data_IF_669317447331
#
_entry.id   IF_669317447331
#
_cell.length_a   1.000
_cell.length_b   1.000
_cell.length_c   1.000
_cell.angle_alpha   90.00
_cell.angle_beta   90.00
_cell.angle_gamma   90.00
#
_symmetry.space_group_name_H-M   'P 1'
#
loop_
_entity.id
_entity.type
_entity.pdbx_description
1 polymer ?
#
# COMPACT_ATOMS: atom_id res chain seq x y z
N UNK A 1 -12.70 16.61 12.49
CA UNK A 1 -11.46 16.42 12.46
C UNK A 1 -10.92 15.71 10.96
N UNK A 2 -10.41 16.06 9.66
CA UNK A 2 -9.87 15.53 8.92
C UNK A 2 -8.12 14.89 9.39
N UNK A 3 -8.18 14.20 8.88
CA UNK A 3 -6.81 13.13 9.23
C UNK A 3 -6.45 13.54 7.61
N UNK A 4 -5.35 14.82 7.47
CA UNK A 4 -4.82 15.20 6.26
C UNK A 4 -3.91 14.04 5.57
N UNK A 5 -4.41 13.91 4.52
CA UNK A 5 -3.55 12.39 3.69
C UNK A 5 -1.97 13.20 4.32
N UNK A 6 -1.47 14.40 4.48
CA UNK A 6 0.11 14.98 4.85
C UNK A 6 1.01 14.41 5.71
N UNK A 7 0.00 13.18 6.69
CA UNK A 7 0.84 12.93 7.92
C UNK A 7 1.15 11.19 7.16
N UNK A 8 0.65 10.81 6.02
CA UNK A 8 1.06 9.85 5.10
C UNK A 8 2.20 10.11 4.66
N UNK A 9 3.16 9.12 4.15
CA UNK A 9 4.29 9.02 3.58
C UNK A 9 4.00 8.66 2.08
N UNK A 10 4.15 9.00 0.76
CA UNK A 10 4.09 9.00 -0.16
C UNK A 10 5.72 7.50 -0.85
N UNK A 11 4.85 6.26 -1.07
CA UNK A 11 5.82 5.27 -1.51
C UNK A 11 5.40 4.94 -2.43
N UNK A 12 6.38 3.89 -3.37
CA UNK A 12 6.47 3.24 -4.53
C UNK A 12 7.77 2.44 -4.31
N UNK A 13 6.98 1.24 -4.86
CA UNK A 13 8.23 -0.16 -4.48
C UNK A 13 7.74 -1.10 -5.57
N UNK A 14 8.16 -1.88 -5.77
CA UNK A 14 8.40 -3.03 -6.77
C UNK A 14 9.25 -4.41 -6.35
N UNK A 15 8.05 -5.65 -6.96
CA UNK A 15 8.66 -6.85 -7.43
C UNK A 15 8.76 -7.66 -8.54
N UNK A 16 9.90 -7.27 -8.59
CA UNK A 16 10.20 -8.37 -9.75
C UNK A 16 10.70 -9.45 -10.05
N UNK A 17 10.37 -10.61 -10.80
CA UNK A 17 11.01 -11.76 -10.99
C UNK A 17 11.67 -12.19 -12.74
N UNK A 18 12.40 -13.09 -12.78
CA UNK A 18 12.94 -13.36 -13.65
C UNK A 18 11.54 -14.02 -14.63
N UNK A 19 11.88 -14.44 -15.64
CA UNK A 19 9.99 -14.63 -16.29
C UNK A 19 9.13 -14.76 -15.79
N UNK A 20 8.77 -13.91 -14.96
CA UNK A 20 7.58 -13.45 -13.94
C UNK A 20 7.70 -14.28 -12.43
N UNK A 21 8.63 -15.71 -12.32
CA UNK A 21 8.93 -16.35 -11.32
C UNK A 21 9.76 -15.59 -10.47
N UNK A 22 8.91 -15.24 -9.15
CA UNK A 22 9.57 -14.77 -7.83
C UNK A 22 8.53 -13.41 -7.94
N UNK A 23 7.99 -12.66 -8.32
CA UNK A 23 7.57 -11.61 -8.19
C UNK A 23 5.96 -11.80 -7.71
N UNK A 24 5.62 -11.05 -6.74
CA UNK A 24 4.68 -10.79 -5.67
C UNK A 24 4.31 -9.47 -5.41
N UNK A 25 2.70 -9.00 -5.48
CA UNK A 25 1.64 -7.67 -5.14
C UNK A 25 2.42 -7.50 -3.67
N UNK A 26 1.93 -8.54 -2.68
CA UNK A 26 2.46 -8.43 -1.28
C UNK A 26 4.24 -8.27 -1.31
N UNK A 27 5.28 -8.16 -1.98
CA UNK A 27 6.88 -8.31 -1.57
C UNK A 27 6.30 -7.00 -2.41
N UNK A 28 5.64 -6.29 -2.89
CA UNK A 28 5.85 -4.87 -3.00
C UNK A 28 5.65 -3.88 -2.37
N UNK A 29 4.07 -4.48 -1.84
CA UNK A 29 3.86 -3.81 -0.75
C UNK A 29 4.82 -3.88 0.23
N UNK A 30 4.66 -4.81 0.89
CA UNK A 30 5.60 -4.95 2.28
C UNK A 30 6.82 -4.12 1.86
N UNK A 31 7.69 -3.97 0.92
CA UNK A 31 8.85 -2.98 0.07
C UNK A 31 8.40 -1.37 0.73
N UNK A 32 6.82 -1.32 -0.07
CA UNK A 32 6.63 0.14 0.06
C UNK A 32 6.23 0.19 1.30
N UNK A 33 5.89 -0.11 2.40
CA UNK A 33 5.01 0.25 3.88
C UNK A 33 7.18 0.25 4.38
N UNK A 34 7.91 -0.66 4.27
CA UNK A 34 8.60 -0.72 4.83
C UNK A 34 10.12 0.80 4.71
N UNK A 35 9.81 1.00 3.35
CA UNK A 35 10.20 2.13 3.17
C UNK A 35 9.54 3.51 3.70
N UNK A 36 8.15 3.74 3.71
CA UNK A 36 7.62 4.37 4.99
C UNK A 36 8.30 4.88 6.33
N UNK A 37 8.76 3.19 6.95
CA UNK A 37 9.25 2.73 8.51
C UNK A 37 8.66 1.84 8.98
N UNK A 38 8.94 1.23 10.54
CA UNK A 38 8.14 0.50 10.89
C UNK A 38 6.82 0.97 11.66
N UNK A 39 6.06 2.13 11.54
CA UNK A 39 5.40 2.56 12.56
C UNK A 39 4.15 2.41 11.04
N UNK A 40 4.00 2.36 10.21
CA UNK A 40 3.43 2.50 9.08
C UNK A 40 2.70 0.91 8.72
N UNK A 41 1.67 0.84 8.32
CA UNK A 41 0.83 -0.45 8.33
C UNK A 41 -0.52 -0.04 7.81
N UNK A 42 -0.61 0.65 7.22
CA UNK A 42 -2.02 1.42 6.46
C UNK A 42 -1.62 1.43 5.31
N UNK A 43 -1.53 1.33 3.71
CA UNK A 43 -1.35 1.64 2.18
C UNK A 43 -2.85 2.24 1.85
N UNK A 44 -3.16 3.53 1.28
CA UNK A 44 -4.35 4.34 1.01
C UNK A 44 -3.67 4.72 -0.22
N UNK A 45 -4.83 4.86 -1.54
CA UNK A 45 -5.20 5.41 -2.52
C UNK A 45 -4.18 4.40 -2.97
N UNK A 46 -3.99 3.38 -2.70
CA UNK A 46 -2.86 2.10 -3.67
C UNK A 46 -2.89 2.14 -4.85
N UNK A 47 -2.29 1.70 -5.73
CA UNK A 47 -2.33 1.64 -7.18
C UNK A 47 -1.53 0.66 -7.39
N UNK A 48 -1.98 -0.60 -7.86
CA UNK A 48 -1.32 -1.42 -8.64
C UNK A 48 -0.46 -1.42 -10.10
N UNK A 49 0.41 -1.52 -10.73
CA UNK A 49 0.88 -1.89 -11.88
C UNK A 49 1.43 -3.21 -12.11
N UNK A 50 1.39 -3.61 -13.35
CA UNK A 50 2.05 -4.44 -13.66
C UNK A 50 3.19 -4.20 -14.70
N UNK A 51 4.36 -4.59 -14.16
CA UNK A 51 5.71 -4.13 -14.99
C UNK A 51 5.79 -5.52 -15.62
N UNK A 52 5.60 -5.33 -17.14
CA UNK A 52 5.95 -6.70 -18.23
C UNK A 52 6.88 -5.70 -19.43
N UNK A 53 8.37 -5.93 -19.21
CA UNK A 53 9.31 -5.72 -19.56
C UNK A 53 9.72 -6.63 -20.32
N UNK A 54 10.80 -6.96 -21.23
CA UNK A 54 11.11 -8.45 -22.13
C UNK A 54 11.76 -8.67 -21.39
N UNK A 55 11.90 -9.90 -20.85
CA UNK A 55 12.63 -11.30 -19.84
C UNK A 55 12.49 -10.86 -18.36
N UNK A 56 11.48 -9.59 -18.14
CA UNK A 56 11.77 -9.13 -16.58
C UNK A 56 9.68 -8.89 -16.45
N UNK A 57 9.35 -9.79 -15.60
CA UNK A 57 7.62 -9.13 -15.37
C UNK A 57 7.56 -9.17 -13.64
N UNK A 58 6.98 -8.18 -13.31
CA UNK A 58 6.43 -7.83 -12.14
C UNK A 58 5.66 -6.97 -11.76
N UNK A 59 5.40 -6.52 -10.49
CA UNK A 59 4.29 -5.96 -9.65
C UNK A 59 5.02 -4.44 -9.23
N UNK A 60 4.31 -3.21 -9.28
CA UNK A 60 4.85 -2.05 -8.81
C UNK A 60 3.68 -1.73 -8.03
N UNK A 61 3.87 -1.28 -6.54
CA UNK A 61 2.33 -1.09 -6.13
C UNK A 61 3.03 0.98 -5.82
N UNK A 62 2.53 1.99 -5.55
CA UNK A 62 2.03 3.16 -4.98
C UNK A 62 0.86 3.28 -4.78
N UNK A 63 1.43 4.29 -3.10
CA UNK A 63 0.10 4.80 -2.59
C UNK A 63 0.72 5.39 -1.32
N UNK A 64 -0.18 5.80 -0.24
CA UNK A 64 0.41 6.89 0.80
C UNK A 64 0.22 6.01 2.23
N UNK A 65 1.40 5.82 2.62
CA UNK A 65 1.46 5.02 3.77
C UNK A 65 0.92 5.90 5.37
N UNK A 66 0.40 4.69 5.83
CA UNK A 66 -0.17 6.08 7.17
C UNK A 66 -0.03 4.87 8.63
N UNK A 67 -0.13 5.17 9.55
CA UNK A 67 -0.08 4.40 11.23
C UNK A 67 -1.21 4.26 11.32
N UNK A 68 -1.73 3.23 11.59
CA UNK A 68 -3.00 2.77 12.48
C UNK A 68 -3.27 3.39 13.62
N UNK A 69 -2.24 3.37 14.74
CA UNK A 69 -1.62 3.93 15.98
C UNK A 69 -1.69 5.06 15.84
N UNK A 70 -1.25 6.11 14.65
CA UNK A 70 -1.74 7.54 15.30
C UNK A 70 -3.21 7.90 15.40
N UNK A 71 -3.87 7.15 13.93
CA UNK A 71 -4.79 7.29 13.45
C UNK A 71 -6.03 7.15 14.73
N UNK A 72 -5.66 5.65 15.07
CA UNK A 72 -6.65 5.36 16.66
C UNK A 72 -6.40 6.20 17.37
N UNK A 73 -5.28 6.47 17.80
CA UNK A 73 -4.93 7.73 18.48
C UNK A 73 -5.69 9.29 18.35
N UNK A 74 -5.90 9.84 17.05
CA UNK A 74 -6.48 10.44 16.91
C UNK A 74 -8.03 10.67 16.56
N UNK A 75 -8.44 9.43 16.58
CA UNK A 75 -10.18 9.40 16.14
C UNK A 75 -10.79 8.58 17.17
N UNK A 76 -9.71 8.14 17.88
CA UNK A 76 -10.42 6.35 18.72
C UNK A 76 -10.88 5.94 17.59
N UNK A 77 -11.46 4.39 18.14
CA UNK A 77 -11.48 3.23 17.54
C UNK A 77 -12.86 3.36 16.60
N UNK A 78 -13.79 3.86 17.47
CA UNK A 78 -15.04 4.42 16.42
C UNK A 78 -14.46 5.25 14.88
N UNK A 79 -14.10 6.17 15.28
CA UNK A 79 -13.34 7.15 14.35
C UNK A 79 -12.89 6.32 13.67
N UNK A 80 -11.95 5.52 13.64
CA UNK A 80 -10.73 4.43 13.13
C UNK A 80 -11.18 4.03 12.07
N UNK A 81 -13.03 3.49 12.34
CA UNK A 81 -13.43 2.34 11.17
C UNK A 81 -14.46 3.04 10.53
N UNK A 82 -14.66 4.04 10.97
CA UNK A 82 -15.48 5.48 9.85
C UNK A 82 -14.31 5.78 9.08
N UNK A 83 -13.33 6.15 9.07
CA UNK A 83 -12.31 6.67 8.39
C UNK A 83 -11.56 5.28 7.73
N UNK A 84 -11.57 3.77 7.85
CA UNK A 84 -10.98 3.06 6.84
C UNK A 84 -12.04 2.82 5.83
N UNK A 85 -13.43 3.46 6.68
CA UNK A 85 -14.65 2.97 5.24
C UNK A 85 -14.79 3.74 4.28
N UNK A 86 -14.33 5.00 4.72
CA UNK A 86 -14.51 6.26 3.48
C UNK A 86 -13.09 6.77 2.50
N UNK A 87 -11.93 5.74 3.01
CA UNK A 87 -10.69 5.48 2.33
C UNK A 87 -10.42 4.49 1.83
N UNK A 88 -10.46 4.46 0.35
CA UNK A 88 -9.91 3.46 -0.39
C UNK A 88 -8.60 2.49 0.61
N UNK A 89 -8.80 1.96 1.32
CA UNK A 89 -7.83 0.94 1.70
C UNK A 89 -6.97 0.51 0.88
N UNK A 90 -5.78 -0.07 0.74
CA UNK A 90 -5.36 -1.10 -0.31
C UNK A 90 -5.49 -2.21 0.33
N UNK A 91 -5.50 -3.70 -0.42
CA UNK A 91 -5.84 -5.25 0.54
C UNK A 91 -5.44 -5.95 -0.20
N UNK A 92 -4.05 -6.42 0.19
CA UNK A 92 -2.76 -7.21 -1.14
C UNK A 92 -3.88 -8.60 -0.95
N UNK A 93 -4.40 -9.31 0.09
CA UNK A 93 -5.93 -10.28 -0.53
C UNK A 93 -6.30 -10.39 -1.26
N UNK A 94 -6.93 -9.07 -1.85
CA UNK A 94 -8.43 -8.70 -2.87
C UNK A 94 -8.00 -8.07 -4.07
N UNK A 95 -6.85 -7.61 -3.75
CA UNK A 95 -6.17 -6.85 -5.09
C UNK A 95 -5.76 -7.91 -6.22
N UNK A 96 -6.80 -7.63 -7.51
CA UNK A 96 -6.58 -8.61 -8.40
C UNK A 96 -5.74 -7.67 -9.96
N UNK A 97 -4.56 -8.26 -9.91
CA UNK A 97 -4.05 -7.23 -11.10
C UNK A 97 -4.89 -7.65 -12.52
N UNK A 98 -5.69 -6.77 -12.72
CA UNK A 98 -5.78 -7.20 -13.87
C UNK A 98 -5.06 -7.03 -15.16
N UNK A 99 -5.35 -8.30 -16.07
CA UNK A 99 -4.40 -8.77 -16.65
C UNK A 99 -4.20 -8.17 -18.57
#
# INVERSE_FOLDING_TARGET
>A
MKIDKTQGVRVSASSNGFLGLGASIKDAMDKALQQAGTDYDILIDGVVRVNDYFFVSGYKVEGTAVSSSKIKAALGEEGFENWCRENNIFDPSIATAEK
#
